data_IF_729820206543
#
_entry.id   IF_729820206543
#
_cell.length_a   1.000
_cell.length_b   1.000
_cell.length_c   1.000
_cell.angle_alpha   90.00
_cell.angle_beta   90.00
_cell.angle_gamma   90.00
#
_symmetry.space_group_name_H-M   'P 1'
#
loop_
_entity.id
_entity.type
_entity.pdbx_description
1 polymer ?
#
# COMPACT_ATOMS: atom_id res chain seq x y z
N UNK A 1 -13.59 -14.92 2.66
CA UNK A 1 -12.81 -14.59 3.88
C UNK A 1 -14.66 -14.89 4.89
N UNK A 2 -14.35 -15.85 5.68
CA UNK A 2 -15.64 -16.24 6.90
C UNK A 2 -14.75 -15.33 8.08
N UNK A 3 -15.80 -15.36 9.17
CA UNK A 3 -15.57 -15.11 10.34
C UNK A 3 -14.73 -16.40 11.15
N UNK A 4 -15.18 -17.44 10.86
CA UNK A 4 -14.55 -18.71 11.42
C UNK A 4 -13.37 -18.78 10.91
N UNK A 5 -13.02 -18.57 9.54
CA UNK A 5 -11.36 -18.02 8.88
C UNK A 5 -10.96 -17.76 9.55
N UNK A 6 -11.36 -16.24 9.89
CA UNK A 6 -10.33 -15.58 10.39
C UNK A 6 -9.90 -15.17 11.92
N UNK A 7 -11.27 -15.76 12.19
CA UNK A 7 -10.79 -16.27 13.95
C UNK A 7 -9.97 -17.50 14.27
N UNK A 8 -10.28 -18.34 13.54
CA UNK A 8 -9.19 -19.50 13.24
C UNK A 8 -7.67 -18.79 13.42
N UNK A 9 -7.23 -18.33 11.96
CA UNK A 9 -6.03 -17.29 12.21
C UNK A 9 -5.62 -16.57 12.82
N UNK A 10 -6.33 -16.19 13.79
CA UNK A 10 -6.00 -15.00 15.35
C UNK A 10 -6.05 -16.13 16.35
N UNK A 11 -6.44 -17.14 16.33
CA UNK A 11 -6.41 -17.93 17.05
C UNK A 11 -7.38 -17.76 18.54
N UNK A 12 -8.80 -17.19 18.31
CA UNK A 12 -9.70 -16.87 18.99
C UNK A 12 -10.88 -17.51 18.80
N UNK A 13 -11.74 -17.57 19.51
CA UNK A 13 -13.10 -18.24 19.16
C UNK A 13 -14.09 -17.04 17.94
N UNK A 14 -14.60 -17.53 17.20
CA UNK A 14 -15.69 -16.85 16.25
C UNK A 14 -16.05 -15.76 16.63
N UNK A 15 -16.93 -15.54 18.25
CA UNK A 15 -17.75 -14.81 19.29
C UNK A 15 -16.40 -13.75 19.96
N UNK A 16 -15.83 -14.36 20.20
CA UNK A 16 -14.82 -13.49 20.45
C UNK A 16 -13.80 -12.37 19.98
N UNK A 17 -13.15 -13.01 18.49
CA UNK A 17 -12.70 -12.51 17.04
C UNK A 17 -13.67 -11.09 17.14
N UNK A 18 -15.26 -11.46 16.98
CA UNK A 18 -16.14 -10.82 16.44
C UNK A 18 -16.57 -9.11 17.27
N UNK A 19 -16.23 -9.98 18.67
CA UNK A 19 -16.09 -8.96 19.93
C UNK A 19 -15.37 -7.97 19.57
N UNK A 20 -14.03 -8.24 19.48
CA UNK A 20 -12.89 -7.55 19.43
C UNK A 20 -12.78 -6.73 17.87
N UNK A 21 -13.05 -7.65 17.14
CA UNK A 21 -13.45 -6.79 15.94
C UNK A 21 -14.00 -5.57 15.76
N UNK A 22 -15.13 -5.64 16.62
CA UNK A 22 -16.89 -5.01 16.78
C UNK A 22 -16.20 -3.24 17.35
N UNK A 23 -15.51 -3.76 18.58
CA UNK A 23 -14.75 -2.60 19.58
C UNK A 23 -13.54 -2.09 18.57
N UNK A 24 -12.81 -2.47 18.06
CA UNK A 24 -11.39 -1.72 17.38
C UNK A 24 -11.74 -0.94 16.45
N UNK A 25 -12.97 -1.66 14.95
CA UNK A 25 -12.74 -1.05 13.80
C UNK A 25 -14.40 -0.39 14.18
N UNK A 26 -15.00 -0.62 15.02
CA UNK A 26 -16.85 0.17 14.72
C UNK A 26 -17.74 -0.79 14.50
N UNK A 27 -17.44 -1.67 13.29
CA UNK A 27 -18.72 -2.66 12.58
C UNK A 27 -18.15 -3.61 12.67
N UNK A 28 -19.14 -4.28 12.29
CA UNK A 28 -18.91 -5.94 12.14
C UNK A 28 -18.36 -6.28 10.59
N UNK A 29 -17.56 -7.58 11.52
CA UNK A 29 -16.89 -8.03 9.81
C UNK A 29 -17.20 -8.16 8.90
N UNK A 30 -18.46 -8.47 8.84
CA UNK A 30 -19.52 -8.12 7.68
C UNK A 30 -19.68 -7.21 6.78
N UNK A 31 -20.28 -6.21 7.85
CA UNK A 31 -20.37 -4.47 7.29
C UNK A 31 -18.96 -4.15 6.61
N UNK A 32 -18.13 -4.66 7.42
CA UNK A 32 -16.91 -4.30 6.84
C UNK A 32 -16.41 -4.72 5.72
N UNK A 33 -16.51 -6.21 5.45
CA UNK A 33 -16.31 -6.89 4.10
C UNK A 33 -17.00 -5.79 3.04
N UNK A 34 -18.44 -5.91 3.48
CA UNK A 34 -19.81 -5.88 2.40
C UNK A 34 -18.75 -4.22 1.67
N UNK A 35 -18.88 -3.20 2.88
CA UNK A 35 -18.44 -2.05 2.86
C UNK A 35 -17.14 -2.16 1.91
N UNK A 36 -16.13 -3.11 1.72
CA UNK A 36 -14.59 -2.66 1.30
C UNK A 36 -14.92 -3.91 -0.15
N UNK A 37 -15.52 -4.73 -0.47
CA UNK A 37 -16.04 -4.99 -1.65
C UNK A 37 -16.89 -3.89 -2.45
N UNK A 38 -17.84 -2.86 -1.79
CA UNK A 38 -18.31 -1.85 -2.46
C UNK A 38 -17.30 -0.58 -2.73
N UNK A 39 -16.26 -0.61 -2.01
CA UNK A 39 -15.85 0.79 -2.41
C UNK A 39 -14.70 0.34 -3.51
N UNK A 40 -13.90 -1.23 -3.31
CA UNK A 40 -13.24 -1.38 -4.56
C UNK A 40 -14.26 -1.26 -5.95
N UNK A 41 -15.74 -2.05 -5.96
CA UNK A 41 -16.11 -1.70 -6.99
C UNK A 41 -16.69 -0.43 -7.94
N UNK A 42 -16.72 0.61 -6.56
CA UNK A 42 -16.53 2.21 -7.17
C UNK A 42 -15.58 2.53 -7.84
N UNK A 43 -14.39 2.19 -7.83
CA UNK A 43 -13.09 2.45 -8.02
C UNK A 43 -13.30 2.17 -9.64
N UNK A 44 -13.87 0.86 -9.85
CA UNK A 44 -13.83 0.13 -11.09
C UNK A 44 -14.79 1.01 -12.37
N UNK A 45 -16.28 1.45 -11.54
CA UNK A 45 -17.26 2.03 -12.26
C UNK A 45 -16.48 3.48 -12.75
N UNK A 46 -15.78 3.99 -11.38
CA UNK A 46 -15.18 5.07 -11.81
C UNK A 46 -14.34 5.25 -13.10
N UNK A 47 -13.92 4.57 -13.32
CA UNK A 47 -12.52 4.48 -14.20
C UNK A 47 -12.65 3.34 -16.15
N UNK A 48 -14.12 2.66 -15.63
CA UNK A 48 -14.22 2.02 -17.18
C UNK A 48 -15.41 1.79 -17.39
N UNK A 49 -16.15 2.60 -17.93
CA UNK A 49 -17.68 2.81 -18.70
C UNK A 49 -18.38 2.35 -19.53
N UNK A 50 -17.54 0.92 -19.54
CA UNK A 50 -18.39 0.16 -20.27
C UNK A 50 -18.09 -1.10 -19.36
N UNK A 51 -18.48 -1.14 -18.36
CA UNK A 51 -18.26 -2.87 -17.16
C UNK A 51 -19.79 -3.33 -16.87
N UNK A 52 -20.11 -4.32 -16.69
CA UNK A 52 -21.35 -5.14 -16.85
C UNK A 52 -21.32 -5.00 -15.46
N UNK A 53 -22.34 -4.62 -14.81
CA UNK A 53 -22.64 -4.36 -13.48
C UNK A 53 -22.45 -5.87 -12.94
N UNK A 54 -23.35 -7.04 -13.38
CA UNK A 54 -23.64 -8.35 -12.99
C UNK A 54 -21.90 -8.77 -13.22
N UNK A 55 -21.01 -8.68 -13.76
CA UNK A 55 -20.09 -9.36 -14.10
C UNK A 55 -19.11 -8.68 -12.78
N UNK A 56 -19.30 -7.53 -12.52
CA UNK A 56 -18.53 -6.97 -11.34
C UNK A 56 -19.18 -7.07 -10.00
N UNK A 57 -20.44 -7.51 -10.45
CA UNK A 57 -20.94 -8.05 -8.95
C UNK A 57 -20.62 -9.41 -8.29
N UNK A 58 -19.86 -10.31 -9.18
CA UNK A 58 -19.63 -11.55 -9.25
C UNK A 58 -18.21 -11.63 -8.35
N UNK A 59 -16.92 -10.92 -9.62
CA UNK A 59 -15.71 -10.12 -9.55
C UNK A 59 -15.50 -10.28 -7.92
N UNK A 60 -16.37 -9.03 -7.52
CA UNK A 60 -16.03 -8.72 -6.02
C UNK A 60 -17.16 -9.45 -5.21
N UNK A 61 -17.05 -10.30 -5.12
CA UNK A 61 -17.42 -11.71 -3.90
C UNK A 61 -19.42 -11.18 -3.94
N UNK A 62 -20.10 -10.66 -4.65
CA UNK A 62 -21.68 -11.06 -4.41
C UNK A 62 -22.41 -12.10 -4.64
N UNK A 63 -23.39 -12.33 -4.23
CA UNK A 63 -23.74 -13.94 -4.45
C UNK A 63 -25.10 -13.68 -5.90
N UNK A 64 -25.22 -12.41 -5.75
CA UNK A 64 -25.99 -11.92 -6.61
C UNK A 64 -25.91 -10.59 -7.01
N UNK A 65 -26.58 -9.95 -8.42
CA UNK A 65 -26.42 -8.53 -8.56
C UNK A 65 -27.40 -7.90 -7.70
N UNK A 66 -28.97 -8.38 -7.53
CA UNK A 66 -29.63 -7.95 -6.67
C UNK A 66 -29.01 -7.48 -4.95
N UNK A 67 -27.83 -8.48 -4.78
CA UNK A 67 -27.29 -8.21 -3.33
C UNK A 67 -26.62 -7.18 -3.42
N UNK A 68 -25.76 -7.52 -4.38
CA UNK A 68 -24.72 -6.14 -5.05
C UNK A 68 -25.41 -4.98 -4.74
N UNK A 69 -26.23 -4.54 -5.67
CA UNK A 69 -27.37 -3.45 -5.87
C UNK A 69 -27.97 -2.87 -4.72
N UNK A 70 -28.49 -3.76 -3.63
CA UNK A 70 -28.65 -2.90 -2.90
C UNK A 70 -27.63 -2.40 -1.60
N UNK A 71 -26.55 -3.56 -1.76
CA UNK A 71 -25.44 -3.14 -0.56
C UNK A 71 -24.54 -1.59 -1.30
N UNK A 72 -24.70 -1.52 -2.59
CA UNK A 72 -24.51 -0.34 -3.26
C UNK A 72 -25.31 1.02 -3.34
N UNK A 73 -26.51 1.04 -3.01
CA UNK A 73 -27.55 1.99 -3.08
C UNK A 73 -27.57 2.22 -1.71
N UNK A 74 -27.36 1.18 -0.37
CA UNK A 74 -27.45 1.72 0.79
C UNK A 74 -26.41 2.54 1.27
N UNK A 75 -24.41 2.25 0.32
CA UNK A 75 -23.69 3.64 0.43
C UNK A 75 -24.02 4.72 -0.43
N UNK A 76 -24.27 4.71 -1.37
CA UNK A 76 -24.26 5.50 -2.38
C UNK A 76 -25.21 6.14 -2.70
N UNK A 77 -26.43 6.10 -2.20
CA UNK A 77 -27.69 6.28 -2.64
C UNK A 77 -28.31 6.13 -3.62
N UNK A 78 -27.67 5.53 -4.52
CA UNK A 78 -28.28 5.59 -5.54
C UNK A 78 -27.53 4.20 -6.49
N UNK A 79 -28.06 3.16 -7.17
CA UNK A 79 -27.68 2.01 -8.27
C UNK A 79 -26.27 1.93 -9.09
N UNK A 80 -25.64 1.08 -8.55
CA UNK A 80 -24.75 1.12 -9.31
C UNK A 80 -24.31 1.50 -11.13
N UNK A 81 -25.81 1.30 -11.80
CA UNK A 81 -25.90 1.64 -13.04
C UNK A 81 -26.24 3.39 -13.04
N UNK A 82 -27.16 3.72 -12.37
CA UNK A 82 -26.86 5.52 -12.16
C UNK A 82 -25.80 6.09 -12.19
N UNK A 83 -25.04 5.99 -10.68
CA UNK A 83 -23.46 6.25 -10.97
C UNK A 83 -22.91 6.11 -12.14
N UNK A 84 -22.84 4.50 -12.96
CA UNK A 84 -22.03 4.96 -14.20
C UNK A 84 -22.30 5.64 -15.16
N UNK A 85 -23.55 5.69 -15.30
CA UNK A 85 -24.25 6.83 -16.18
C UNK A 85 -24.07 8.08 -15.74
N UNK A 86 -24.22 9.05 -14.40
CA UNK A 86 -23.71 10.26 -13.76
C UNK A 86 -22.02 10.64 -14.22
N UNK A 87 -21.28 9.94 -14.33
CA UNK A 87 -20.35 10.33 -14.88
C UNK A 87 -19.41 11.21 -13.53
N UNK A 88 -18.87 10.58 -12.86
CA UNK A 88 -18.58 10.71 -11.46
C UNK A 88 -17.39 11.79 -11.39
N UNK A 89 -16.53 12.70 -12.98
CA UNK A 89 -16.08 14.02 -12.67
C UNK A 89 -16.66 14.54 -12.00
N UNK A 90 -17.92 14.39 -11.84
CA UNK A 90 -18.78 15.73 -11.15
C UNK A 90 -19.68 15.46 -9.64
N UNK A 91 -18.46 14.16 -9.01
CA UNK A 91 -19.31 14.60 -7.63
C UNK A 91 -19.08 15.24 -6.85
N UNK A 92 -18.67 16.17 -6.90
CA UNK A 92 -18.08 17.48 -5.93
C UNK A 92 -19.82 18.18 -6.08
N UNK A 93 -20.50 17.87 -7.20
CA UNK A 93 -22.29 18.51 -7.21
C UNK A 93 -23.11 17.21 -6.72
N UNK A 94 -22.86 16.50 -6.10
CA UNK A 94 -24.01 15.43 -5.95
C UNK A 94 -24.26 15.81 -4.27
N UNK A 95 -23.75 17.12 -3.69
CA UNK A 95 -24.10 17.25 -2.25
C UNK A 95 -25.34 17.56 -1.87
N UNK A 96 -26.13 17.18 -1.84
CA UNK A 96 -27.50 17.80 -1.86
C UNK A 96 -28.73 16.90 -2.27
N UNK A 97 -29.12 16.13 -1.99
CA UNK A 97 -30.25 15.91 -1.77
C UNK A 97 -30.75 14.45 -1.39
N UNK A 98 -31.26 14.94 -0.29
CA UNK A 98 -32.25 14.18 0.60
C UNK A 98 -31.66 12.69 0.90
N UNK A 99 -30.70 12.83 1.57
CA UNK A 99 -31.07 10.72 2.49
C UNK A 99 -30.86 11.01 3.80
N UNK A 100 -31.85 10.41 4.91
CA UNK A 100 -32.19 10.09 5.67
C UNK A 100 -31.06 9.70 6.85
N UNK A 101 -29.88 9.49 6.03
CA UNK A 101 -28.53 9.08 6.77
C UNK A 101 -27.17 9.77 6.52
N UNK A 102 -27.15 11.30 6.85
CA UNK A 102 -26.07 12.39 6.53
C UNK A 102 -24.73 11.93 6.59
N UNK A 103 -24.82 10.97 7.85
CA UNK A 103 -23.21 10.69 8.19
C UNK A 103 -22.63 9.34 7.33
N UNK A 104 -23.33 8.70 6.96
CA UNK A 104 -22.77 7.24 5.97
C UNK A 104 -22.21 8.01 4.58
N UNK A 105 -23.01 9.10 4.18
CA UNK A 105 -22.61 9.75 2.56
C UNK A 105 -20.95 10.69 2.93
N UNK A 106 -20.70 11.27 4.40
CA UNK A 106 -20.08 11.68 4.53
C UNK A 106 -18.55 10.85 4.58
N UNK A 107 -18.75 9.78 4.82
CA UNK A 107 -17.50 8.67 5.03
C UNK A 107 -16.78 8.18 3.60
N UNK A 108 -17.89 7.97 2.37
CA UNK A 108 -17.83 7.92 1.34
C UNK A 108 -17.07 8.85 0.49
N UNK A 109 -17.99 9.92 0.52
CA UNK A 109 -17.37 10.93 -0.39
C UNK A 109 -15.36 11.65 0.39
N UNK A 110 -15.36 11.41 1.74
CA UNK A 110 -14.37 11.88 2.14
C UNK A 110 -13.37 10.57 1.24
N UNK A 111 -13.56 9.57 1.42
CA UNK A 111 -13.00 7.84 0.76
C UNK A 111 -12.47 8.49 -0.52
N UNK A 112 -13.56 9.17 -1.26
CA UNK A 112 -13.03 9.28 -2.88
C UNK A 112 -12.35 10.26 -3.57
N UNK A 113 -12.50 11.51 -2.53
CA UNK A 113 -11.67 12.61 -2.32
C UNK A 113 -10.27 12.11 -2.23
N UNK A 114 -10.28 11.05 -1.14
CA UNK A 114 -9.03 11.19 -0.22
C UNK A 114 -8.02 10.28 -1.55
N UNK A 115 -8.64 8.95 -2.46
CA UNK A 115 -8.30 8.18 -3.48
C UNK A 115 -7.28 9.11 -4.29
N UNK A 116 -8.93 10.22 -4.83
CA UNK A 116 -8.32 11.05 -5.78
C UNK A 116 -7.38 12.18 -5.70
N UNK A 117 -7.12 12.38 -4.40
CA UNK A 117 -6.07 13.49 -4.08
C UNK A 117 -4.77 12.50 -4.34
N UNK A 118 -4.77 11.51 -3.61
CA UNK A 118 -3.44 10.67 -3.70
C UNK A 118 -3.17 10.27 -5.34
N UNK A 119 -4.21 9.65 -6.21
CA UNK A 119 -3.94 9.59 -7.48
C UNK A 119 -3.00 11.06 -8.38
N UNK A 120 -3.82 12.08 -7.89
CA UNK A 120 -2.92 13.52 -8.54
C UNK A 120 -2.20 13.75 -7.82
N UNK A 121 -1.58 13.58 -6.78
CA UNK A 121 -0.17 13.86 -5.70
C UNK A 121 0.30 12.31 -6.99
N UNK A 122 0.28 11.43 -6.91
CA UNK A 122 1.17 10.47 -7.13
C UNK A 122 2.03 10.78 -8.92
N UNK A 123 0.61 11.08 -9.87
CA UNK A 123 0.89 11.91 -11.29
C UNK A 123 1.66 12.74 -11.39
N UNK A 124 2.16 14.03 -10.19
CA UNK A 124 2.69 14.85 -10.48
C UNK A 124 4.27 14.45 -9.61
N UNK A 125 4.19 13.75 -8.80
CA UNK A 125 5.43 13.40 -7.98
C UNK A 125 6.09 12.07 -8.29
N UNK A 126 5.45 10.97 -8.98
CA UNK A 126 6.33 10.07 -9.68
C UNK A 126 6.14 9.77 -11.21
N UNK A 127 7.30 9.11 -11.59
CA UNK A 127 7.08 8.53 -12.50
C UNK A 127 7.01 6.87 -12.01
N UNK A 128 5.80 6.33 -12.77
CA UNK A 128 5.88 4.71 -12.60
C UNK A 128 6.08 4.17 -13.71
N UNK A 129 6.46 2.90 -13.41
CA UNK A 129 6.72 1.98 -14.49
C UNK A 129 6.28 0.37 -13.78
N UNK A 130 5.98 -0.33 -14.85
CA UNK A 130 6.21 -1.74 -14.25
C UNK A 130 7.83 -2.27 -14.25
N UNK A 131 8.45 -3.43 -13.78
CA UNK A 131 9.73 -3.92 -14.35
C UNK A 131 9.93 -5.29 -13.83
N UNK A 132 10.58 -6.06 -14.49
CA UNK A 132 10.92 -7.10 -13.76
C UNK A 132 12.36 -6.53 -12.89
N UNK A 133 12.30 -6.83 -11.96
CA UNK A 133 13.64 -6.94 -11.14
C UNK A 133 14.39 -8.11 -10.59
N UNK A 134 16.16 -7.58 -11.50
CA UNK A 134 16.37 -8.82 -10.93
C UNK A 134 16.72 -9.50 -9.57
N UNK A 135 16.98 -10.75 -9.49
CA UNK A 135 17.91 -11.40 -7.90
C UNK A 135 18.86 -9.93 -7.62
N UNK A 136 18.52 -9.31 -6.45
CA UNK A 136 19.58 -8.45 -5.97
C UNK A 136 19.98 -9.07 -4.33
N UNK A 137 21.32 -9.17 -4.11
CA UNK A 137 22.12 -9.70 -3.08
C UNK A 137 22.45 -8.50 -2.13
N UNK A 138 22.65 -8.57 -1.20
CA UNK A 138 22.26 -7.54 -0.07
C UNK A 138 23.25 -7.87 1.39
N UNK A 139 23.70 -6.84 1.71
CA UNK A 139 23.77 -7.07 3.64
C UNK A 139 23.12 -6.18 4.21
N UNK A 140 22.71 -6.70 5.50
CA UNK A 140 21.83 -5.63 6.43
C UNK A 140 21.79 -6.12 7.83
N UNK A 141 21.19 -4.79 8.36
CA UNK A 141 21.14 -5.14 9.90
C UNK A 141 19.01 -4.97 9.55
N UNK A 142 18.77 -6.09 10.40
CA UNK A 142 17.42 -5.84 11.25
C UNK A 142 17.27 -4.85 11.90
N UNK A 143 15.85 -4.14 11.94
CA UNK A 143 15.57 -3.10 12.87
C UNK A 143 14.26 -3.43 12.85
N UNK A 144 13.85 -3.33 14.23
CA UNK A 144 12.23 -3.26 14.32
C UNK A 144 11.83 -1.35 15.40
N UNK A 145 10.48 -1.41 14.79
CA UNK A 145 10.07 -0.13 15.02
C UNK A 145 10.29 0.56 14.12
N UNK A 146 9.68 2.29 13.94
CA UNK A 146 10.09 3.44 13.48
C UNK A 146 11.44 4.58 13.98
N UNK A 147 11.39 3.95 15.21
CA UNK A 147 12.18 4.71 15.72
C UNK A 147 13.37 4.14 16.28
N UNK A 148 14.96 5.63 15.78
CA UNK A 148 16.23 5.04 15.67
C UNK A 148 16.66 4.32 13.92
N UNK A 149 15.99 4.46 13.14
CA UNK A 149 16.45 3.84 11.86
C UNK A 149 17.43 4.88 11.24
N UNK A 150 17.45 5.89 11.33
CA UNK A 150 18.65 6.33 10.82
C UNK A 150 20.19 6.42 11.43
N UNK A 151 20.44 5.65 12.44
CA UNK A 151 21.06 5.47 13.49
C UNK A 151 21.81 3.88 12.75
N UNK A 152 20.85 2.92 12.77
CA UNK A 152 21.30 1.85 12.08
C UNK A 152 21.22 2.21 10.43
N UNK A 153 21.04 3.07 9.96
CA UNK A 153 21.76 3.53 8.86
C UNK A 153 22.92 4.10 8.38
N UNK A 154 23.58 4.70 9.61
CA UNK A 154 24.57 5.42 9.99
C UNK A 154 25.77 4.25 10.21
N UNK A 155 25.45 3.08 10.80
CA UNK A 155 26.25 1.99 11.12
C UNK A 155 26.59 0.97 10.31
N UNK A 156 25.44 0.85 9.75
CA UNK A 156 25.32 0.42 8.18
C UNK A 156 26.48 0.72 7.33
N UNK A 157 26.09 2.28 7.03
CA UNK A 157 27.18 2.93 5.98
C UNK A 157 28.29 3.42 6.64
N UNK A 158 28.66 2.94 7.88
CA UNK A 158 29.49 3.14 8.64
C UNK A 158 31.19 1.66 8.10
N UNK A 159 29.83 0.75 8.27
CA UNK A 159 30.65 -0.58 7.81
C UNK A 159 30.76 -0.91 6.40
N UNK A 160 30.08 -0.46 5.78
CA UNK A 160 30.12 -0.52 4.39
C UNK A 160 31.22 0.29 3.68
N UNK A 161 31.19 1.40 4.39
CA UNK A 161 33.10 2.07 3.87
C UNK A 161 33.80 1.49 4.42
N UNK A 162 33.78 0.79 5.41
CA UNK A 162 35.20 0.07 6.09
C UNK A 162 35.81 -0.97 4.70
N UNK A 163 34.46 -1.64 4.93
CA UNK A 163 34.56 -2.52 3.58
C UNK A 163 34.63 -2.11 2.26
N UNK A 164 35.17 -1.07 2.17
CA UNK A 164 34.97 -0.40 0.90
C UNK A 164 33.84 -0.71 -0.03
N UNK A 165 32.98 -0.84 0.42
CA UNK A 165 31.49 -1.32 -0.29
C UNK A 165 31.16 0.22 -1.34
N UNK A 166 30.77 1.40 -0.13
CA UNK A 166 30.09 2.51 -0.56
C UNK A 166 31.27 3.04 -2.43
N UNK A 167 32.51 2.89 -2.40
CA UNK A 167 33.00 3.45 -3.04
C UNK A 167 32.79 2.87 -4.53
N UNK A 168 31.82 2.19 -4.77
CA UNK A 168 31.28 1.30 -5.97
C UNK A 168 30.16 2.24 -6.39
N UNK A 169 29.86 2.79 -7.43
CA UNK A 169 28.46 3.66 -8.17
C UNK A 169 27.49 2.62 -8.21
N UNK A 170 27.27 1.29 -8.08
CA UNK A 170 26.62 0.33 -8.14
C UNK A 170 25.93 -0.57 -7.00
N UNK A 171 26.60 -0.05 -5.96
CA UNK A 171 26.18 -0.31 -4.64
C UNK A 171 25.01 1.04 -4.18
N UNK A 172 24.01 0.91 -3.50
CA UNK A 172 22.50 1.55 -3.47
C UNK A 172 22.56 0.79 -1.90
N UNK A 173 22.07 2.31 -0.95
CA UNK A 173 21.27 1.45 0.13
C UNK A 173 19.86 1.26 0.01
N UNK A 174 19.16 0.49 0.34
CA UNK A 174 18.01 0.08 0.17
C UNK A 174 17.29 -0.36 1.81
N UNK A 175 16.01 -0.54 1.78
CA UNK A 175 15.34 -0.76 2.82
C UNK A 175 13.86 -1.76 2.41
N UNK A 176 14.42 -3.02 3.47
CA UNK A 176 12.86 -3.89 3.01
C UNK A 176 12.13 -3.98 4.39
N UNK A 177 10.28 -3.84 3.57
CA UNK A 177 9.58 -4.03 4.96
C UNK A 177 8.79 -5.84 5.22
N UNK A 178 9.44 -6.36 6.29
CA UNK A 178 8.99 -7.40 6.21
C UNK A 178 7.38 -7.44 6.96
N UNK A 179 7.18 -6.26 7.25
CA UNK A 179 5.43 -6.36 8.15
C UNK A 179 5.17 -4.77 6.95
N UNK A 180 3.36 -5.07 7.64
CA UNK A 180 2.79 -3.93 7.12
C UNK A 180 2.85 -2.78 7.75
N UNK A 181 3.21 -1.59 8.31
CA UNK A 181 2.66 -0.54 8.79
C UNK A 181 1.78 -0.11 9.04
N UNK A 182 0.15 -0.23 8.81
CA UNK A 182 -1.21 -0.40 8.27
C UNK A 182 -1.70 -1.12 9.14
N UNK A 183 -1.28 -2.50 9.67
CA UNK A 183 -1.60 -3.72 10.52
C UNK A 183 -0.91 -4.10 11.69
N UNK A 184 0.73 -3.44 11.29
CA UNK A 184 1.53 -3.77 12.48
C UNK A 184 1.65 -2.69 13.62
N UNK A 185 1.60 -2.85 14.60
CA UNK A 185 2.30 -1.75 15.47
C UNK A 185 3.53 -0.94 15.03
N UNK A 186 3.51 0.49 15.20
CA UNK A 186 4.95 1.23 14.88
C UNK A 186 5.75 0.74 15.55
N UNK A 187 6.15 0.09 16.46
CA UNK A 187 7.16 -0.05 17.58
C UNK A 187 7.73 -1.69 17.30
N UNK A 188 6.63 -2.18 16.57
CA UNK A 188 7.30 -3.62 16.43
C UNK A 188 7.31 -4.10 15.04
N UNK A 189 7.20 -3.05 13.82
CA UNK A 189 7.39 -2.87 12.12
C UNK A 189 8.61 -3.31 12.48
N UNK A 190 9.34 -4.57 11.69
CA UNK A 190 10.57 -5.16 11.56
C UNK A 190 10.87 -4.73 9.80
N UNK A 191 11.90 -4.42 9.26
CA UNK A 191 12.68 -3.86 8.43
C UNK A 191 14.19 -4.71 8.56
N UNK A 192 14.53 -4.34 7.24
CA UNK A 192 15.98 -4.43 7.15
C UNK A 192 16.45 -2.86 6.42
N UNK A 193 17.39 -2.57 6.80
CA UNK A 193 18.47 -1.67 6.43
C UNK A 193 19.00 -2.34 5.42
N UNK A 194 19.45 -2.22 3.99
CA UNK A 194 20.27 -2.90 3.87
C UNK A 194 21.60 -2.39 2.26
N UNK A 195 22.76 -2.86 2.41
CA UNK A 195 23.43 -2.41 1.16
C UNK A 195 23.30 -3.01 -0.27
N UNK A 196 22.55 -2.99 -1.01
CA UNK A 196 22.12 -3.77 -2.16
C UNK A 196 24.37 -4.07 -2.89
N UNK A 197 25.03 -5.42 -2.86
CA UNK A 197 26.30 -5.78 -3.29
C UNK A 197 26.31 -6.88 -4.15
N UNK A 198 27.29 -6.85 -5.56
CA UNK A 198 27.67 -8.35 -5.74
C UNK A 198 29.07 -8.55 -5.10
N UNK A 199 29.89 -7.70 -4.47
CA UNK A 199 31.03 -7.92 -3.82
C UNK A 199 31.21 -9.15 -2.54
N UNK A 200 32.18 -9.42 -2.36
CA UNK A 200 32.49 -10.06 -1.28
C UNK A 200 32.75 -9.21 -0.40
N UNK A 201 32.29 -9.06 0.93
CA UNK A 201 32.61 -8.58 2.32
C UNK A 201 32.83 -9.84 3.50
N UNK A 202 33.80 -9.09 4.70
CA UNK A 202 33.54 -10.16 5.99
C UNK A 202 32.39 -9.74 6.86
N UNK A 203 31.78 -10.95 6.89
CA UNK A 203 30.64 -10.54 8.18
C UNK A 203 31.35 -10.73 9.27
N UNK A 204 30.54 -9.92 9.88
CA UNK A 204 30.27 -9.25 11.67
C UNK A 204 28.90 -9.78 12.33
N UNK A 205 28.97 -9.93 13.48
CA UNK A 205 28.41 -10.35 14.35
C UNK A 205 26.82 -10.05 13.76
N UNK A 206 26.58 -8.47 13.77
CA UNK A 206 25.40 -7.63 13.79
C UNK A 206 25.10 -7.68 12.33
N UNK A 207 25.69 -8.13 11.24
CA UNK A 207 25.56 -8.36 10.08
C UNK A 207 24.49 -9.21 9.19
N UNK A 208 23.55 -9.21 8.55
CA UNK A 208 23.24 -10.46 7.99
C UNK A 208 23.21 -10.43 6.46
N UNK A 209 23.33 -11.20 5.77
CA UNK A 209 22.69 -11.59 4.48
C UNK A 209 21.79 -11.95 3.74
N UNK A 210 21.39 -11.55 2.86
CA UNK A 210 19.84 -12.02 1.87
C UNK A 210 19.90 -11.66 0.56
N UNK A 211 18.70 -12.08 0.04
CA UNK A 211 18.54 -11.59 -1.01
C UNK A 211 17.35 -11.31 -1.50
N UNK A 212 16.50 -10.08 -2.15
CA UNK A 212 15.78 -9.68 -2.88
C UNK A 212 15.12 -10.89 -3.65
N UNK A 213 14.91 -11.90 -4.34
CA UNK A 213 14.02 -12.09 -5.24
C UNK A 213 13.60 -11.84 -6.82
N UNK A 214 14.47 -12.25 -7.58
CA UNK A 214 13.80 -12.43 -8.87
C UNK A 214 12.11 -11.63 -8.84
N UNK A 215 11.61 -10.41 -9.36
CA UNK A 215 10.58 -10.73 -9.41
C UNK A 215 9.41 -9.21 -10.37
N UNK A 216 8.51 -9.38 -10.86
CA UNK A 216 7.97 -8.26 -11.44
C UNK A 216 7.24 -7.39 -10.42
N UNK A 217 7.38 -5.83 -10.59
CA UNK A 217 7.48 -4.65 -9.40
C UNK A 217 6.62 -3.50 -10.26
N UNK A 218 6.03 -3.13 -9.51
CA UNK A 218 5.93 -1.83 -9.62
C UNK A 218 6.66 -0.91 -8.89
N UNK A 219 7.32 0.19 -9.42
CA UNK A 219 8.64 0.89 -9.74
C UNK A 219 7.84 2.64 -9.44
N UNK A 220 7.80 3.07 -8.56
CA UNK A 220 7.32 4.23 -8.47
C UNK A 220 9.04 4.92 -8.14
N UNK A 221 9.63 6.05 -9.14
CA UNK A 221 10.55 6.62 -8.23
C UNK A 221 9.86 8.14 -8.26
N UNK A 222 10.71 8.59 -7.33
CA UNK A 222 10.55 9.89 -5.98
C UNK A 222 11.33 10.56 -6.38
N UNK A 223 11.13 11.88 -6.27
CA UNK A 223 11.56 12.83 -5.56
C UNK A 223 11.17 13.70 -4.74
N UNK A 224 11.61 13.09 -3.08
CA UNK A 224 10.55 13.59 -1.85
C UNK A 224 11.31 13.92 -0.67
N UNK A 225 10.72 14.94 0.13
CA UNK A 225 11.38 15.23 1.46
C UNK A 225 11.12 13.88 2.30
N UNK A 226 11.26 13.89 3.38
CA UNK A 226 11.32 12.40 4.33
C UNK A 226 9.62 12.18 5.22
N UNK A 227 9.50 13.30 4.93
CA UNK A 227 7.92 13.95 5.57
C UNK A 227 6.91 13.19 4.67
N UNK A 228 7.03 13.04 3.67
CA UNK A 228 6.12 12.43 1.94
C UNK A 228 6.54 10.86 1.35
N UNK A 229 7.10 9.96 2.61
CA UNK A 229 7.24 8.72 2.25
C UNK A 229 5.74 8.01 2.77
N UNK A 230 4.84 8.49 4.04
CA UNK A 230 3.76 7.68 4.24
C UNK A 230 3.10 8.09 2.82
N UNK A 231 2.75 8.98 2.47
CA UNK A 231 2.11 10.08 1.53
C UNK A 231 2.27 9.10 0.13
N UNK A 232 3.78 9.12 -0.24
CA UNK A 232 4.17 8.23 -1.91
C UNK A 232 3.68 6.48 -1.64
N UNK A 233 3.84 6.10 -0.27
CA UNK A 233 3.77 4.38 -0.60
C UNK A 233 2.10 4.29 -0.76
N UNK A 234 1.63 5.43 -0.06
CA UNK A 234 -0.12 5.17 0.24
C UNK A 234 -0.51 5.37 -1.23
N UNK A 235 0.23 6.62 -1.81
CA UNK A 235 -0.39 6.39 -3.36
C UNK A 235 0.23 5.36 -4.08
N UNK A 236 1.30 5.32 -4.12
CA UNK A 236 1.40 3.70 -5.18
C UNK A 236 0.50 2.84 -4.43
N UNK A 237 0.25 2.37 -3.95
CA UNK A 237 -0.70 0.87 -3.13
C UNK A 237 -1.79 1.80 -3.70
N UNK A 238 -2.47 3.10 -3.87
CA UNK A 238 -3.43 2.99 -4.67
C UNK A 238 -3.29 3.35 -5.50
N UNK A 239 -2.63 3.55 -6.58
CA UNK A 239 -2.25 3.45 -7.74
C UNK A 239 -2.35 1.70 -8.56
N UNK A 240 -1.44 1.12 -7.98
CA UNK A 240 -1.42 -0.53 -7.44
C UNK A 240 -2.96 -0.97 -7.78
N UNK A 241 -3.84 -0.90 -7.25
CA UNK A 241 -5.25 -1.19 -6.57
C UNK A 241 -6.14 -0.82 -8.00
N UNK A 242 -6.21 0.60 -8.18
CA UNK A 242 -6.74 1.37 -9.41
C UNK A 242 -6.31 0.47 -10.70
N UNK A 243 -5.19 0.61 -10.83
CA UNK A 243 -4.88 -0.63 -12.13
C UNK A 243 -4.81 -1.71 -12.36
N UNK A 244 -5.89 -2.72 -11.16
CA UNK A 244 -5.84 -3.47 -11.19
C UNK A 244 -4.72 -4.89 -10.94
N UNK A 245 -3.72 -4.58 -10.17
CA UNK A 245 -2.69 -5.28 -10.01
C UNK A 245 -2.64 -5.99 -8.44
N UNK A 246 -2.13 -7.17 -8.27
CA UNK A 246 -2.39 -7.20 -7.10
C UNK A 246 -0.69 -7.46 -6.54
N UNK A 247 -0.55 -7.34 -5.24
CA UNK A 247 0.57 -7.63 -4.00
C UNK A 247 0.86 -8.87 -4.53
N UNK A 248 2.02 -9.51 -5.02
CA UNK A 248 3.18 -10.55 -4.42
C UNK A 248 3.47 -10.67 -2.85
N UNK A 249 3.60 -11.86 -2.46
CA UNK A 249 3.80 -12.69 -1.00
C UNK A 249 5.29 -11.94 -0.73
N UNK A 250 5.89 -11.43 -1.69
CA UNK A 250 7.41 -10.84 -1.48
C UNK A 250 7.26 -9.38 -0.64
N UNK A 251 8.21 -8.97 0.30
CA UNK A 251 8.29 -7.42 0.96
C UNK A 251 8.40 -6.44 0.08
N UNK A 252 7.44 -5.24 0.10
CA UNK A 252 8.26 -4.31 -0.28
C UNK A 252 9.68 -3.65 -0.69
N UNK A 253 9.99 -2.59 -1.00
CA UNK A 253 11.63 -2.36 -0.64
C UNK A 253 11.54 -1.08 -1.47
N UNK A 254 12.72 -0.20 -0.71
CA UNK A 254 12.93 0.78 -1.24
C UNK A 254 14.48 0.86 -1.57
N UNK A 255 14.79 1.38 -3.00
CA UNK A 255 16.45 1.45 -3.30
C UNK A 255 16.35 3.73 -3.01
N UNK A 256 17.58 3.32 -2.60
CA UNK A 256 17.96 5.14 -2.60
C UNK A 256 19.01 5.52 -3.93
N UNK A 257 18.79 6.42 -3.83
CA UNK A 257 19.56 6.71 -5.63
C UNK A 257 20.84 7.69 -5.20
N UNK A 258 20.26 8.72 -3.54
CA UNK A 258 21.29 10.05 -3.11
C UNK A 258 21.16 9.95 -1.87
N UNK A 259 22.27 10.29 -1.05
CA UNK A 259 21.67 10.89 0.07
C UNK A 259 21.45 12.08 0.34
N UNK A 260 20.41 12.23 1.08
CA UNK A 260 19.31 13.13 1.20
C UNK A 260 19.84 14.10 1.57
N UNK A 261 20.93 14.71 2.44
CA UNK A 261 21.72 15.34 3.18
C UNK A 261 22.55 16.15 2.31
N UNK A 262 22.76 15.55 0.84
CA UNK A 262 23.65 16.25 0.17
C UNK A 262 23.21 17.11 -1.07
N UNK A 263 21.48 17.15 -1.06
CA UNK A 263 20.95 17.06 -1.75
C UNK A 263 20.28 18.75 -1.47
N UNK A 264 20.43 19.59 -2.68
CA UNK A 264 20.11 21.17 -2.51
C UNK A 264 18.33 21.26 -1.60
N UNK A 265 18.08 20.34 -1.93
CA UNK A 265 16.22 20.67 -1.39
C UNK A 265 15.86 19.22 -0.36
N UNK A 266 17.04 18.86 0.45
CA UNK A 266 16.86 17.69 1.45
C UNK A 266 15.98 16.75 1.20
N UNK A 267 15.93 16.47 -0.41
CA UNK A 267 14.93 15.54 -1.11
C UNK A 267 15.83 14.43 -0.98
N UNK A 268 15.33 13.03 -0.89
CA UNK A 268 14.93 11.40 -0.97
C UNK A 268 15.04 11.22 -2.73
N UNK A 269 15.90 10.93 -3.39
CA UNK A 269 16.33 10.20 -4.75
C UNK A 269 15.65 8.95 -4.26
N UNK A 270 14.52 8.31 -4.80
CA UNK A 270 14.02 6.93 -4.61
C UNK A 270 13.15 6.27 -5.15
N UNK A 271 13.60 5.11 -5.39
CA UNK A 271 12.50 3.64 -5.83
C UNK A 271 12.03 3.18 -5.09
N UNK A 272 10.18 3.14 -4.88
CA UNK A 272 9.83 2.25 -4.06
C UNK A 272 9.12 1.15 -4.82
N UNK A 273 9.25 0.05 -4.46
CA UNK A 273 8.85 -1.19 -5.20
C UNK A 273 7.73 -1.99 -4.64
N UNK A 274 6.89 -2.41 -5.43
CA UNK A 274 5.86 -3.48 -5.09
C UNK A 274 5.75 -4.01 -5.80
N UNK A 275 6.51 -6.00 -5.44
CA UNK A 275 6.50 -7.06 -6.33
C UNK A 275 4.35 -7.65 -6.30
N UNK A 276 4.71 -7.56 -7.75
CA UNK A 276 3.45 -7.63 -8.08
C UNK A 276 2.96 -9.60 -8.79
N UNK A 277 1.92 -9.52 -8.85
CA UNK A 277 1.48 -11.18 -8.98
C UNK A 277 1.52 -10.98 -10.78
#
# INVERSE_FOLDING_TARGET
>A
LSLDSLSGLALYSPFHFHRIFKAIIGETLRAYIIRKRIEKTVSVLLHKRHVSITELSLQYGFNSNSSFTRAFKKFYGMSPSEFQKKNPNKFSKIRKAESKNGQENLISEKYICNINNHLNWIKMNANIEIKEIPELKFASITHFGIHGVEDVFNRLVKWANAEGLIKNPETKMARIFHDSFKITDPDKVRMSICVLTNKSFSLKEDIDTGTIKSSKCIVGRFEITTNDFEKSWSSLFIWMNENSYKKAEEPPFEIYHNDFREHIENKCIVDLHIPIE
#
